data_IF_034642387670
#
_entry.id   IF_034642387670
#
_cell.length_a   1.000
_cell.length_b   1.000
_cell.length_c   1.000
_cell.angle_alpha   90.00
_cell.angle_beta   90.00
_cell.angle_gamma   90.00
#
_symmetry.space_group_name_H-M   'P 1'
#
loop_
_entity.id
_entity.type
_entity.pdbx_description
1 polymer ?
#
# COMPACT_ATOMS: atom_id res chain seq x y z
N UNK A 1 -26.24 50.55 -41.53
CA UNK A 1 -26.16 50.89 -39.93
C UNK A 1 -27.57 50.71 -39.25
N UNK A 2 -27.12 49.24 -38.60
CA UNK A 2 -27.30 48.80 -37.38
C UNK A 2 -28.73 48.74 -36.24
N UNK A 3 -29.35 47.64 -35.53
CA UNK A 3 -28.40 46.82 -34.97
C UNK A 3 -29.21 45.35 -34.64
N UNK A 4 -28.82 44.81 -34.29
CA UNK A 4 -29.35 43.46 -34.01
C UNK A 4 -30.73 43.33 -32.53
N UNK A 5 -31.33 42.22 -32.30
CA UNK A 5 -31.99 42.57 -30.94
C UNK A 5 -31.04 41.74 -30.27
N UNK A 6 -30.99 42.38 -28.91
CA UNK A 6 -30.22 42.02 -28.36
C UNK A 6 -30.74 40.47 -27.22
N UNK A 7 -30.15 39.47 -27.46
CA UNK A 7 -30.44 38.31 -26.42
C UNK A 7 -30.18 38.52 -24.83
N UNK A 8 -31.00 39.11 -24.38
CA UNK A 8 -30.55 39.47 -22.56
C UNK A 8 -30.66 37.90 -22.11
N UNK A 9 -29.45 36.75 -21.83
CA UNK A 9 -29.21 35.73 -21.32
C UNK A 9 -29.11 35.63 -19.85
N UNK A 10 -31.04 35.37 -19.71
CA UNK A 10 -31.49 35.41 -18.29
C UNK A 10 -30.36 33.88 -17.93
N UNK A 11 -29.16 34.49 -16.89
CA UNK A 11 -28.56 33.91 -16.14
C UNK A 11 -29.80 33.06 -15.01
N UNK A 12 -30.70 31.76 -15.33
CA UNK A 12 -31.16 30.59 -14.63
C UNK A 12 -30.04 30.45 -13.74
N UNK A 13 -30.48 31.45 -12.48
CA UNK A 13 -29.64 31.10 -10.95
C UNK A 13 -30.29 29.93 -10.23
N UNK A 14 -29.22 28.84 -10.41
CA UNK A 14 -29.71 26.90 -9.88
C UNK A 14 -29.24 27.23 -7.96
N UNK A 15 -30.16 28.39 -7.61
CA UNK A 15 -29.79 28.76 -6.44
C UNK A 15 -31.57 28.85 -5.65
N UNK A 16 -32.05 27.45 -5.19
CA UNK A 16 -32.95 27.26 -4.73
C UNK A 16 -33.48 26.45 -4.29
N UNK A 17 -32.56 25.19 -3.79
CA UNK A 17 -33.20 23.84 -3.24
C UNK A 17 -32.03 23.81 -1.58
N UNK A 18 -31.63 24.97 -1.06
CA UNK A 18 -30.51 24.32 -0.19
C UNK A 18 -30.85 24.39 1.16
N UNK A 19 -31.91 24.40 1.74
CA UNK A 19 -32.52 24.47 2.99
C UNK A 19 -33.23 23.29 3.18
N UNK A 20 -34.23 22.63 2.75
CA UNK A 20 -34.22 21.61 2.55
C UNK A 20 -33.41 20.26 2.48
N UNK A 21 -32.78 20.68 1.35
CA UNK A 21 -32.05 19.08 1.24
C UNK A 21 -30.67 19.14 2.50
N UNK A 22 -30.21 20.45 3.30
CA UNK A 22 -29.38 20.52 4.42
C UNK A 22 -30.35 20.15 5.64
N UNK A 23 -31.48 20.40 6.14
CA UNK A 23 -32.15 19.76 6.67
C UNK A 23 -32.59 18.15 6.88
N UNK A 24 -32.45 17.47 5.29
CA UNK A 24 -32.63 16.11 5.55
C UNK A 24 -30.81 15.13 5.75
N UNK A 25 -29.86 16.31 4.84
CA UNK A 25 -28.45 15.76 5.36
C UNK A 25 -28.70 15.61 7.21
N UNK A 26 -28.95 16.81 7.69
CA UNK A 26 -28.55 17.18 9.46
C UNK A 26 -29.53 16.14 9.67
N UNK A 27 -30.65 15.57 9.56
CA UNK A 27 -31.45 14.64 10.17
C UNK A 27 -30.80 13.57 10.17
N UNK A 28 -29.85 12.99 9.11
CA UNK A 28 -29.64 11.71 8.94
C UNK A 28 -28.46 11.49 10.14
N UNK A 29 -27.62 12.47 10.02
CA UNK A 29 -26.70 13.18 10.70
C UNK A 29 -26.49 13.12 11.77
N UNK A 30 -27.50 13.35 12.54
CA UNK A 30 -27.72 13.60 14.17
C UNK A 30 -28.31 12.20 14.68
N UNK A 31 -28.85 11.12 13.53
CA UNK A 31 -30.04 10.23 14.09
C UNK A 31 -31.00 10.42 14.61
N UNK A 32 -31.39 9.23 15.11
CA UNK A 32 -33.26 8.63 15.45
C UNK A 32 -33.65 9.92 16.39
N UNK A 33 -32.83 9.92 17.32
CA UNK A 33 -33.25 11.18 18.47
C UNK A 33 -33.29 12.29 17.83
N UNK A 34 -33.28 12.89 16.70
CA UNK A 34 -33.19 14.63 16.39
C UNK A 34 -34.36 14.68 15.19
N UNK A 35 -35.50 13.86 15.40
CA UNK A 35 -36.32 13.96 14.61
C UNK A 35 -37.38 15.26 14.91
N UNK A 36 -37.20 15.36 16.37
CA UNK A 36 -38.27 16.61 16.80
C UNK A 36 -37.55 17.57 16.85
N UNK A 37 -35.88 18.10 17.01
CA UNK A 37 -35.38 19.16 16.93
C UNK A 37 -34.88 19.48 15.61
N UNK A 38 -35.34 18.66 14.20
CA UNK A 38 -34.93 19.38 12.86
C UNK A 38 -36.70 19.29 12.19
N UNK A 39 -37.75 18.81 13.06
CA UNK A 39 -39.27 19.08 11.93
C UNK A 39 -39.02 18.37 10.81
N UNK A 40 -38.25 16.69 10.81
CA UNK A 40 -38.60 16.27 9.42
C UNK A 40 -38.83 15.08 9.75
N UNK A 41 -39.75 14.15 9.05
CA UNK A 41 -39.77 12.69 9.21
C UNK A 41 -39.21 12.20 8.07
N UNK A 42 -38.23 11.34 7.98
CA UNK A 42 -37.61 10.59 6.82
C UNK A 42 -38.65 9.68 6.40
N UNK A 43 -38.86 9.41 5.16
CA UNK A 43 -39.91 8.57 4.42
C UNK A 43 -39.39 7.98 3.24
N UNK A 44 -39.29 6.76 2.99
CA UNK A 44 -38.92 5.75 2.05
C UNK A 44 -37.60 5.20 1.86
N UNK A 45 -36.66 5.51 0.66
CA UNK A 45 -35.40 5.07 0.90
C UNK A 45 -34.86 6.15 1.82
N UNK A 46 -34.70 7.07 2.24
CA UNK A 46 -34.11 7.79 3.51
C UNK A 46 -34.43 7.29 4.74
N UNK A 47 -35.45 6.46 5.15
CA UNK A 47 -35.99 5.90 6.04
C UNK A 47 -35.10 4.93 6.42
N UNK A 48 -35.05 3.69 5.29
CA UNK A 48 -34.13 2.99 5.29
C UNK A 48 -32.77 2.67 5.29
N UNK A 49 -32.39 3.69 4.60
CA UNK A 49 -30.95 4.48 5.26
C UNK A 49 -30.83 4.76 6.43
N UNK A 50 -31.43 5.40 7.12
CA UNK A 50 -31.42 6.09 8.39
C UNK A 50 -31.68 4.51 9.23
N UNK A 51 -32.15 3.83 9.03
CA UNK A 51 -32.54 2.44 9.70
C UNK A 51 -31.06 1.69 9.80
N UNK A 52 -30.32 1.47 8.46
CA UNK A 52 -29.16 0.93 8.23
C UNK A 52 -28.21 1.47 9.10
N UNK A 53 -28.36 2.81 9.35
CA UNK A 53 -27.08 3.34 10.20
C UNK A 53 -27.08 3.16 11.22
N UNK A 54 -28.75 3.92 11.90
CA UNK A 54 -28.87 3.53 13.47
C UNK A 54 -28.78 2.11 14.03
N UNK A 55 -29.11 0.72 13.29
CA UNK A 55 -28.74 -0.64 13.34
C UNK A 55 -27.05 -0.80 13.56
N UNK A 56 -26.33 0.33 13.20
CA UNK A 56 -24.61 -0.03 13.18
C UNK A 56 -24.39 1.12 14.21
N UNK A 57 -24.70 2.36 13.97
CA UNK A 57 -24.35 3.41 15.34
C UNK A 57 -25.18 3.78 16.80
N UNK A 58 -26.19 3.25 16.08
CA UNK A 58 -27.59 3.99 17.01
C UNK A 58 -27.30 3.02 19.04
N UNK A 59 -26.27 2.03 19.07
CA UNK A 59 -26.30 1.53 20.45
C UNK A 59 -25.44 1.97 21.05
N UNK A 60 -24.39 2.94 20.52
CA UNK A 60 -23.60 3.71 21.41
C UNK A 60 -23.75 5.05 22.06
N UNK A 61 -24.89 5.52 22.13
CA UNK A 61 -25.16 6.77 22.35
C UNK A 61 -25.91 6.46 24.14
N UNK A 62 -25.18 6.31 25.06
CA UNK A 62 -25.53 6.70 26.42
C UNK A 62 -27.13 6.22 27.00
N UNK A 63 -27.24 4.96 26.89
CA UNK A 63 -28.11 4.17 27.62
C UNK A 63 -28.15 4.73 29.28
N UNK A 64 -28.57 5.37 29.76
CA UNK A 64 -29.04 4.85 31.14
C UNK A 64 -29.95 3.74 31.81
N UNK A 65 -29.38 3.15 32.48
CA UNK A 65 -30.85 1.99 33.18
C UNK A 65 -31.35 2.71 33.56
N UNK A 66 -32.57 3.02 32.94
CA UNK A 66 -34.28 2.68 33.40
C UNK A 66 -35.29 2.42 32.91
N UNK A 67 -35.51 1.62 33.69
CA UNK A 67 -36.86 0.90 33.59
C UNK A 67 -38.00 0.06 32.80
N UNK A 68 -38.28 -0.52 33.52
CA UNK A 68 -39.07 -1.68 32.12
C UNK A 68 -40.44 -0.79 31.89
N UNK A 69 -40.91 -0.45 30.91
CA UNK A 69 -41.94 0.18 30.25
C UNK A 69 -42.37 0.86 28.38
N UNK A 70 -42.73 0.04 27.50
CA UNK A 70 -43.36 0.70 26.44
C UNK A 70 -42.70 0.72 25.34
N UNK A 71 -42.36 -0.10 24.61
CA UNK A 71 -43.03 0.17 22.99
C UNK A 71 -41.95 0.56 22.17
N UNK A 72 -40.78 0.80 22.65
CA UNK A 72 -39.49 1.31 21.73
C UNK A 72 -38.94 0.10 21.20
N UNK A 73 -38.79 -0.65 19.98
CA UNK A 73 -38.29 -1.46 19.20
C UNK A 73 -36.62 -0.81 18.65
N UNK A 74 -36.24 -1.01 19.74
CA UNK A 74 -34.57 -0.51 19.52
C UNK A 74 -34.09 -1.77 18.27
N UNK A 75 -34.01 -0.97 16.95
CA UNK A 75 -33.99 -1.93 15.72
C UNK A 75 -32.12 -2.48 16.03
N UNK A 76 -31.43 -2.78 17.12
CA UNK A 76 -30.28 -3.14 17.11
C UNK A 76 -29.94 -4.61 16.69
N UNK A 77 -29.06 -4.80 15.80
CA UNK A 77 -28.65 -6.08 15.27
C UNK A 77 -28.75 -6.95 16.36
N UNK A 78 -29.91 -7.77 17.01
CA UNK A 78 -29.58 -8.34 17.60
C UNK A 78 -28.94 -9.45 17.00
N UNK A 79 -28.66 -10.54 17.85
CA UNK A 79 -27.29 -11.54 17.45
C UNK A 79 -28.18 -13.11 16.74
N UNK A 80 -28.66 -12.74 15.75
CA UNK A 80 -29.21 -13.34 14.73
C UNK A 80 -28.77 -13.34 13.17
N UNK A 81 -27.93 -13.89 13.16
CA UNK A 81 -27.28 -14.08 11.48
C UNK A 81 -28.19 -13.54 10.12
N UNK A 82 -29.43 -13.98 10.12
CA UNK A 82 -30.87 -13.53 9.27
C UNK A 82 -30.70 -11.60 9.41
N UNK A 83 -30.67 -11.30 10.62
CA UNK A 83 -30.61 -9.72 10.66
C UNK A 83 -29.40 -8.88 9.74
N UNK A 84 -28.38 -9.79 10.12
CA UNK A 84 -27.24 -9.20 9.95
C UNK A 84 -27.00 -9.12 8.26
N UNK A 85 -27.25 -10.94 7.38
CA UNK A 85 -27.72 -10.68 6.30
C UNK A 85 -28.58 -9.62 5.42
N UNK A 86 -29.77 -9.62 5.73
CA UNK A 86 -30.44 -8.55 5.57
C UNK A 86 -30.46 -7.05 5.27
N UNK A 87 -29.10 -6.59 6.33
CA UNK A 87 -29.24 -5.71 6.99
C UNK A 87 -27.91 -5.38 5.99
N UNK A 88 -26.88 -6.48 5.45
CA UNK A 88 -25.63 -6.31 4.51
C UNK A 88 -26.48 -5.39 3.06
N UNK A 89 -27.68 -6.60 2.81
CA UNK A 89 -27.71 -6.29 1.67
C UNK A 89 -28.41 -4.95 1.54
N UNK A 90 -29.25 -4.85 2.39
CA UNK A 90 -29.62 -3.02 2.70
C UNK A 90 -28.87 -2.08 2.16
N UNK A 91 -27.85 -2.40 2.97
CA UNK A 91 -26.72 -1.07 2.72
C UNK A 91 -25.74 -1.12 1.37
N UNK A 92 -25.85 -2.24 0.62
CA UNK A 92 -25.17 -2.58 -0.69
C UNK A 92 -26.12 -1.71 -1.94
N UNK A 93 -27.53 -2.11 -1.31
CA UNK A 93 -28.83 -1.09 -2.11
C UNK A 93 -28.66 0.14 -1.89
N UNK A 94 -28.19 1.19 -0.56
CA UNK A 94 -28.35 2.25 -0.95
C UNK A 94 -26.75 2.91 -0.90
N UNK A 95 -25.78 2.45 -0.37
CA UNK A 95 -24.60 3.31 -0.47
C UNK A 95 -24.06 2.82 -1.43
N UNK A 96 -23.04 3.49 -1.59
CA UNK A 96 -20.80 2.90 -2.50
C UNK A 96 -20.98 2.32 -2.41
N UNK A 97 -20.47 1.38 -3.21
CA UNK A 97 -19.39 0.38 -2.16
C UNK A 97 -17.95 0.91 -1.53
N UNK A 98 -17.46 2.04 -1.43
CA UNK A 98 -16.56 2.62 -0.87
C UNK A 98 -16.84 2.87 0.73
N UNK A 99 -18.92 3.14 0.66
CA UNK A 99 -19.25 3.52 2.20
C UNK A 99 -19.43 2.20 2.70
N UNK A 100 -19.89 1.02 1.91
CA UNK A 100 -20.09 -0.33 2.25
C UNK A 100 -19.04 -0.68 2.99
N UNK A 101 -17.92 -0.96 2.23
CA UNK A 101 -16.75 -1.05 3.11
C UNK A 101 -16.11 -0.65 4.43
N UNK A 102 -16.63 0.43 4.62
CA UNK A 102 -16.52 1.35 6.12
C UNK A 102 -17.12 1.11 7.05
N UNK A 103 -18.77 0.66 6.62
CA UNK A 103 -19.93 0.21 7.22
C UNK A 103 -19.65 -1.07 7.32
N UNK A 104 -18.76 -1.94 6.71
CA UNK A 104 -18.56 -3.32 7.14
C UNK A 104 -17.48 -3.71 8.19
N UNK A 105 -16.75 -2.48 7.91
CA UNK A 105 -15.73 -2.92 9.02
C UNK A 105 -16.12 -2.14 10.23
N UNK A 106 -16.70 -1.38 10.55
CA UNK A 106 -17.29 -0.87 11.51
C UNK A 106 -18.41 -1.58 12.29
N UNK A 107 -18.72 -2.64 11.33
CA UNK A 107 -19.58 -3.63 11.90
C UNK A 107 -19.18 -5.02 12.69
N UNK A 108 -17.84 -5.54 11.90
CA UNK A 108 -16.98 -6.62 12.40
C UNK A 108 -16.36 -6.09 13.40
N UNK A 109 -16.25 -5.12 13.65
CA UNK A 109 -15.09 -4.65 15.00
C UNK A 109 -16.22 -4.07 15.98
N UNK A 110 -17.51 -3.66 15.89
CA UNK A 110 -18.47 -3.03 17.17
C UNK A 110 -19.15 -4.41 17.36
N UNK A 111 -19.65 -5.27 16.41
CA UNK A 111 -20.82 -5.88 16.70
C UNK A 111 -20.30 -7.82 16.46
N UNK A 112 -18.99 -7.52 16.21
CA UNK A 112 -18.37 -8.95 17.02
C UNK A 112 -18.72 -9.71 15.56
N UNK A 113 -19.13 -9.47 14.03
CA UNK A 113 -19.38 -10.68 13.10
C UNK A 113 -18.73 -10.74 12.79
N UNK A 114 -17.28 -11.16 13.12
CA UNK A 114 -16.06 -11.86 12.93
C UNK A 114 -16.62 -13.78 12.98
N UNK A 115 -17.41 -13.65 13.65
CA UNK A 115 -17.45 -15.51 14.33
C UNK A 115 -18.89 -15.51 13.57
N UNK A 116 -19.46 -14.86 12.32
CA UNK A 116 -20.88 -15.40 11.94
C UNK A 116 -20.18 -15.32 10.15
N UNK A 117 -19.02 -14.52 10.35
CA UNK A 117 -18.01 -15.11 8.74
C UNK A 117 -17.98 -16.64 8.85
N UNK A 118 -17.56 -17.48 10.18
CA UNK A 118 -18.26 -18.98 9.84
C UNK A 118 -19.00 -19.28 8.84
N UNK A 119 -19.89 -18.53 8.91
CA UNK A 119 -21.02 -19.15 8.17
C UNK A 119 -20.81 -18.88 6.43
N UNK A 120 -21.22 -19.48 5.69
CA UNK A 120 -21.04 -19.62 4.27
C UNK A 120 -22.16 -18.47 3.42
N UNK A 121 -23.23 -18.38 3.64
CA UNK A 121 -24.37 -17.39 3.36
C UNK A 121 -23.74 -15.97 4.03
N UNK A 122 -23.06 -16.17 4.87
CA UNK A 122 -22.71 -14.47 5.59
C UNK A 122 -21.34 -13.78 4.47
N UNK A 123 -20.75 -14.79 4.14
CA UNK A 123 -19.24 -14.80 3.22
C UNK A 123 -19.90 -14.45 1.89
N UNK A 124 -21.27 -14.99 1.23
CA UNK A 124 -21.73 -14.50 -0.05
C UNK A 124 -22.30 -12.74 -0.20
N UNK A 125 -22.98 -12.86 0.99
CA UNK A 125 -23.46 -11.48 1.42
C UNK A 125 -22.35 -9.93 1.35
N UNK A 126 -20.79 -10.19 2.11
CA UNK A 126 -20.07 -9.53 2.41
C UNK A 126 -19.29 -9.16 1.07
N UNK A 127 -18.93 -7.59 0.82
CA UNK A 127 -18.16 -7.17 0.06
C UNK A 127 -16.63 -7.37 0.09
N UNK A 128 -16.17 -7.94 -0.99
CA UNK A 128 -14.70 -8.57 -0.90
C UNK A 128 -14.47 -7.62 -0.71
N UNK A 129 -13.32 -6.93 0.64
CA UNK A 129 -12.03 -6.36 0.84
C UNK A 129 -11.02 -6.64 1.70
N UNK A 130 -9.50 -5.62 1.44
CA UNK A 130 -8.41 -6.37 2.32
C UNK A 130 -8.68 -6.76 3.63
N UNK A 131 -9.53 -5.85 4.05
CA UNK A 131 -9.94 -6.15 5.78
C UNK A 131 -10.52 -7.28 6.17
N UNK A 132 -11.54 -7.53 5.09
CA UNK A 132 -12.01 -8.95 5.44
C UNK A 132 -10.98 -10.45 5.28
N UNK A 133 -9.85 -9.97 4.28
CA UNK A 133 -9.16 -10.99 3.88
C UNK A 133 -8.43 -11.42 5.34
N UNK A 134 -8.31 -10.28 6.06
CA UNK A 134 -7.36 -10.23 7.19
C UNK A 134 -7.84 -10.99 8.52
N UNK A 135 -8.88 -10.79 8.67
CA UNK A 135 -10.57 -11.03 9.38
C UNK A 135 -10.76 -12.73 9.46
N UNK A 136 -10.20 -13.07 7.75
CA UNK A 136 -10.74 -14.21 7.43
C UNK A 136 -9.04 -15.16 8.18
N UNK A 137 -8.02 -14.57 7.12
CA UNK A 137 -7.03 -15.28 7.82
C UNK A 137 -6.59 -15.25 9.48
N UNK A 138 -7.51 -14.64 10.04
CA UNK A 138 -7.16 -14.26 11.55
C UNK A 138 -7.61 -15.56 12.25
N UNK A 139 -9.07 -15.86 11.38
CA UNK A 139 -10.03 -17.01 11.59
C UNK A 139 -9.56 -18.37 11.13
N UNK A 140 -8.63 -18.35 10.55
CA UNK A 140 -8.25 -19.58 9.50
C UNK A 140 -8.21 -21.24 10.45
N UNK A 141 -8.09 -21.04 11.70
CA UNK A 141 -7.58 -22.66 12.61
C UNK A 141 -8.95 -22.71 13.07
N UNK A 142 -10.16 -21.74 13.08
CA UNK A 142 -11.39 -21.92 13.40
C UNK A 142 -12.76 -22.74 12.53
N UNK A 143 -12.03 -22.39 10.87
CA UNK A 143 -12.81 -22.32 10.49
C UNK A 143 -13.11 -23.96 9.77
N UNK A 144 -14.23 -24.52 9.44
CA UNK A 144 -14.71 -25.76 9.20
C UNK A 144 -14.35 -25.62 7.47
N UNK A 145 -13.85 -27.30 7.26
CA UNK A 145 -13.54 -27.23 5.71
C UNK A 145 -14.07 -26.91 4.45
N UNK A 146 -15.79 -27.00 4.50
CA UNK A 146 -16.78 -26.41 4.02
C UNK A 146 -16.46 -24.63 3.70
N UNK A 147 -16.49 -23.95 4.96
CA UNK A 147 -16.20 -22.30 4.72
C UNK A 147 -15.13 -21.97 3.91
N UNK A 148 -13.80 -23.01 4.59
CA UNK A 148 -12.38 -22.60 3.54
C UNK A 148 -12.78 -22.34 2.67
N UNK A 149 -13.23 -23.78 1.34
CA UNK A 149 -13.68 -23.18 0.30
C UNK A 149 -13.76 -21.85 0.06
N UNK A 150 -15.24 -21.92 0.46
CA UNK A 150 -15.84 -19.88 0.18
C UNK A 150 -14.87 -19.01 0.47
N UNK A 151 -14.34 -18.91 1.88
CA UNK A 151 -13.62 -18.40 2.24
C UNK A 151 -12.35 -17.81 1.00
N UNK A 152 -11.47 -18.77 0.48
CA UNK A 152 -10.48 -18.92 -0.45
C UNK A 152 -11.17 -18.17 -1.76
N UNK A 153 -12.39 -18.44 -2.05
CA UNK A 153 -13.12 -18.16 -3.32
C UNK A 153 -12.98 -16.64 -2.86
N UNK A 154 -13.53 -16.11 -2.06
CA UNK A 154 -13.96 -14.56 -1.64
C UNK A 154 -12.42 -14.18 -1.66
N UNK A 155 -11.26 -14.40 -0.95
CA UNK A 155 -9.92 -14.18 -1.16
C UNK A 155 -9.23 -14.07 -2.52
N UNK A 156 -9.15 -15.37 -2.94
CA UNK A 156 -9.59 -15.12 -4.77
C UNK A 156 -10.04 -13.90 -5.29
N UNK A 157 -11.36 -13.79 -5.35
CA UNK A 157 -11.59 -12.43 -6.12
C UNK A 157 -11.13 -10.80 -5.71
N UNK A 158 -10.51 -11.08 -4.35
CA UNK A 158 -9.71 -9.73 -3.54
C UNK A 158 -8.65 -9.85 -4.45
N UNK A 159 -7.63 -10.40 -4.40
CA UNK A 159 -6.34 -10.97 -5.00
C UNK A 159 -6.06 -10.80 -6.34
N UNK A 160 -7.04 -10.97 -7.25
CA UNK A 160 -7.49 -11.05 -8.47
C UNK A 160 -7.16 -9.63 -9.06
N UNK A 161 -8.54 -8.78 -8.56
CA UNK A 161 -8.57 -7.51 -8.80
C UNK A 161 -7.29 -6.54 -8.07
N UNK A 162 -6.58 -6.88 -6.77
CA UNK A 162 -5.76 -5.97 -7.19
C UNK A 162 -4.45 -6.74 -7.99
N UNK A 163 -4.30 -7.86 -7.89
CA UNK A 163 -3.15 -7.99 -9.13
C UNK A 163 -3.63 -7.31 -10.42
N UNK A 164 -4.83 -7.41 -11.04
CA UNK A 164 -5.38 -6.24 -12.45
C UNK A 164 -5.05 -5.08 -11.96
N UNK A 165 -5.25 -4.37 -11.15
CA UNK A 165 -4.67 -3.19 -11.01
C UNK A 165 -3.22 -3.07 -10.83
N UNK A 166 -2.61 -3.74 -10.21
CA UNK A 166 -1.29 -3.69 -9.74
C UNK A 166 0.10 -4.15 -10.62
N UNK A 167 -0.43 -4.82 -11.28
CA UNK A 167 0.37 -5.96 -11.62
C UNK A 167 1.13 -4.73 -13.15
N UNK A 168 0.60 -4.17 -13.66
CA UNK A 168 0.88 -3.92 -14.87
C UNK A 168 1.70 -2.68 -15.13
N UNK A 169 1.26 -1.98 -14.19
CA UNK A 169 2.22 -0.58 -13.46
C UNK A 169 3.42 -1.38 -12.61
N UNK A 170 3.28 -2.25 -11.97
CA UNK A 170 4.39 -2.92 -11.09
C UNK A 170 5.54 -3.54 -12.38
N UNK A 171 5.45 -3.83 -13.56
CA UNK A 171 5.65 -4.74 -14.14
C UNK A 171 6.36 -3.68 -15.26
N UNK A 172 6.02 -2.53 -15.33
CA UNK A 172 6.55 -1.69 -16.45
C UNK A 172 7.59 -0.50 -15.88
N UNK A 173 7.33 -0.53 -14.89
CA UNK A 173 8.38 0.57 -13.26
C UNK A 173 9.63 -0.29 -13.11
N UNK A 174 9.32 -1.51 -12.87
CA UNK A 174 10.66 -2.68 -12.57
C UNK A 174 11.22 -2.45 -13.75
N UNK A 175 10.68 -3.18 -15.25
CA UNK A 175 11.53 -3.64 -15.95
C UNK A 175 12.07 -2.09 -16.39
N UNK A 176 11.75 -0.93 -16.38
CA UNK A 176 12.46 0.21 -16.65
C UNK A 176 13.64 0.32 -15.83
N UNK A 177 13.10 0.31 -14.25
CA UNK A 177 14.43 -0.20 -13.16
C UNK A 177 15.91 -0.36 -13.90
N UNK A 178 15.27 -2.18 -14.18
CA UNK A 178 15.94 -3.23 -14.45
C UNK A 178 17.01 -3.11 -15.35
N UNK A 179 16.54 -2.46 -16.22
CA UNK A 179 17.04 -2.21 -17.78
C UNK A 179 18.34 -0.90 -17.43
N UNK A 180 17.68 -0.26 -16.40
CA UNK A 180 18.78 1.06 -16.29
C UNK A 180 19.55 0.54 -15.24
N UNK A 181 19.23 -0.04 -14.36
CA UNK A 181 20.43 -1.03 -13.46
C UNK A 181 21.53 -1.77 -14.21
N UNK A 182 20.65 -2.32 -15.03
CA UNK A 182 21.99 -2.96 -16.10
C UNK A 182 23.05 -2.29 -16.47
N UNK A 183 24.09 -2.26 -16.23
CA UNK A 183 24.93 -1.35 -17.02
C UNK A 183 25.84 -2.34 -18.23
N UNK A 184 26.08 -1.79 -19.12
CA UNK A 184 26.94 -2.08 -20.84
C UNK A 184 28.25 -1.18 -20.59
N UNK A 185 29.53 -1.98 -20.71
CA UNK A 185 30.59 -1.26 -20.79
C UNK A 185 31.00 -0.78 -22.59
N UNK A 186 30.00 -1.02 -23.66
CA UNK A 186 30.07 -1.02 -24.37
C UNK A 186 28.85 -0.29 -25.19
N UNK A 187 28.52 0.62 -24.92
CA UNK A 187 26.71 1.00 -25.24
C UNK A 187 26.88 1.19 -26.60
N UNK A 188 26.09 0.82 -27.61
CA UNK A 188 25.63 1.58 -29.08
C UNK A 188 25.75 3.31 -28.45
N UNK A 189 25.95 4.12 -29.57
CA UNK A 189 25.83 5.40 -29.63
C UNK A 189 23.99 5.87 -28.88
N UNK A 190 23.29 5.48 -29.34
CA UNK A 190 21.76 5.66 -28.76
C UNK A 190 21.42 5.23 -27.22
N UNK A 191 22.49 4.49 -26.82
CA UNK A 191 22.14 3.99 -25.52
C UNK A 191 23.20 4.99 -24.17
N UNK A 192 23.80 5.47 -24.78
CA UNK A 192 25.15 6.22 -23.55
C UNK A 192 24.35 7.10 -22.89
N UNK A 193 24.94 6.56 -21.41
CA UNK A 193 24.76 7.52 -20.38
C UNK A 193 26.15 8.91 -20.34
N UNK A 194 25.29 9.59 -21.01
CA UNK A 194 26.54 11.02 -21.68
C UNK A 194 26.52 11.44 -19.86
N UNK A 195 25.83 11.84 -19.21
CA UNK A 195 26.22 12.41 -17.87
C UNK A 195 27.60 11.36 -17.07
N UNK A 196 27.42 10.06 -16.98
CA UNK A 196 28.10 9.07 -16.35
C UNK A 196 29.09 9.02 -17.09
N UNK A 197 29.06 8.91 -18.34
CA UNK A 197 30.18 9.04 -19.09
C UNK A 197 31.52 10.06 -18.84
N UNK A 198 30.77 11.18 -18.73
CA UNK A 198 31.39 12.05 -19.02
C UNK A 198 32.33 12.29 -17.64
N UNK A 199 31.69 12.01 -16.42
CA UNK A 199 31.88 11.71 -14.93
C UNK A 199 33.21 10.73 -14.71
N UNK A 200 32.97 9.96 -15.35
CA UNK A 200 33.74 8.49 -15.46
C UNK A 200 35.20 9.13 -16.03
N UNK A 201 34.94 9.91 -17.27
CA UNK A 201 36.50 10.16 -18.18
C UNK A 201 36.26 11.68 -18.07
N UNK A 202 36.13 12.37 -16.87
CA UNK A 202 36.95 13.56 -16.44
C UNK A 202 38.23 13.99 -16.49
N UNK A 203 39.18 12.46 -15.44
CA UNK A 203 40.51 12.05 -15.49
C UNK A 203 40.97 12.72 -17.07
N UNK A 204 40.37 12.71 -18.05
CA UNK A 204 40.56 12.29 -19.74
C UNK A 204 40.26 13.86 -20.00
N UNK A 205 40.16 14.96 -19.76
CA UNK A 205 39.82 16.39 -19.69
C UNK A 205 41.08 16.47 -20.92
N UNK A 206 41.03 17.09 -21.49
CA UNK A 206 42.13 17.68 -22.35
C UNK A 206 41.39 19.39 -22.80
N UNK A 207 42.24 20.47 -21.84
CA UNK A 207 42.70 21.67 -22.38
C UNK A 207 43.15 21.62 -24.12
N UNK A 208 42.29 22.11 -24.91
CA UNK A 208 42.54 22.63 -25.81
C UNK A 208 42.86 23.98 -25.99
N UNK A 209 44.44 24.40 -26.56
CA UNK A 209 44.47 25.82 -27.00
C UNK A 209 42.92 26.50 -28.10
N UNK A 210 42.64 27.46 -27.42
CA UNK A 210 41.95 27.99 -28.84
C UNK A 210 41.94 28.28 -30.07
N UNK A 211 41.82 27.49 -31.16
CA UNK A 211 41.83 28.18 -32.75
C UNK A 211 42.21 29.48 -32.32
N UNK A 212 43.34 29.66 -33.45
CA UNK A 212 43.69 31.21 -33.68
C UNK A 212 42.70 31.68 -34.69
N UNK A 213 41.59 31.25 -34.75
CA UNK A 213 41.02 31.80 -36.39
C UNK A 213 39.84 33.26 -35.74
N UNK A 214 39.61 33.71 -34.04
CA UNK A 214 38.95 34.76 -33.41
C UNK A 214 39.90 35.81 -33.67
N UNK A 215 40.92 36.65 -34.84
CA UNK A 215 41.27 37.65 -35.01
C UNK A 215 40.21 38.79 -35.12
N UNK A 216 39.38 39.10 -34.07
CA UNK A 216 38.77 40.44 -34.14
C UNK A 216 38.30 40.76 -32.11
N UNK A 217 39.20 41.55 -31.65
CA UNK A 217 38.62 42.69 -30.80
C UNK A 217 38.95 41.94 -29.31
N UNK A 218 39.74 42.09 -28.87
CA UNK A 218 39.27 42.76 -27.00
C UNK A 218 38.63 42.17 -26.02
N UNK A 219 38.78 41.27 -25.50
CA UNK A 219 38.43 40.85 -24.12
C UNK A 219 39.15 39.63 -23.37
N UNK A 220 39.47 40.42 -22.70
CA UNK A 220 40.40 40.15 -21.55
C UNK A 220 39.76 38.63 -20.93
N UNK A 221 40.35 37.19 -20.83
CA UNK A 221 39.85 36.19 -20.45
C UNK A 221 40.30 35.14 -21.11
N UNK A 222 41.28 34.11 -21.11
CA UNK A 222 41.91 33.01 -21.86
C UNK A 222 41.17 31.99 -21.68
N UNK A 223 40.09 31.91 -22.66
CA UNK A 223 39.05 30.92 -22.76
C UNK A 223 39.68 29.39 -23.69
N UNK A 224 40.07 28.86 -22.75
CA UNK A 224 40.29 27.26 -23.05
C UNK A 224 39.09 26.88 -23.27
N UNK A 225 38.79 26.66 -24.36
CA UNK A 225 38.19 25.28 -24.80
C UNK A 225 38.29 24.09 -24.19
N UNK A 226 37.76 23.20 -23.33
CA UNK A 226 38.37 21.87 -23.16
C UNK A 226 37.28 20.50 -23.78
N UNK A 227 37.89 19.54 -23.77
CA UNK A 227 37.35 18.42 -24.56
C UNK A 227 37.41 17.03 -23.76
N UNK A 228 36.53 16.39 -23.07
CA UNK A 228 36.57 15.14 -22.22
C UNK A 228 36.64 13.99 -23.51
N UNK A 229 38.04 13.40 -23.33
CA UNK A 229 37.90 12.46 -24.12
C UNK A 229 37.29 10.71 -23.38
N UNK A 230 36.23 10.33 -24.06
CA UNK A 230 35.65 9.49 -23.12
C UNK A 230 36.30 7.82 -23.87
N UNK A 231 36.86 7.85 -22.44
CA UNK A 231 37.96 6.18 -23.05
C UNK A 231 37.41 5.07 -22.57
N UNK A 232 35.98 5.29 -21.37
CA UNK A 232 34.88 4.30 -21.34
C UNK A 232 33.79 5.07 -21.10
N UNK A 233 33.18 3.93 -22.35
CA UNK A 233 31.54 4.52 -22.44
C UNK A 233 30.92 3.62 -21.45
N UNK A 234 29.51 4.47 -20.70
CA UNK A 234 29.10 3.46 -19.74
C UNK A 234 27.94 3.71 -20.60
N UNK A 235 26.84 2.96 -20.76
CA UNK A 235 25.15 3.10 -21.29
C UNK A 235 24.58 1.87 -20.60
N UNK A 236 22.97 2.39 -20.95
CA UNK A 236 21.69 1.25 -20.69
C UNK A 236 21.94 0.58 -21.10
N UNK A 237 21.92 -1.23 -20.06
CA UNK A 237 21.49 -2.12 -21.13
C UNK A 237 20.21 -2.80 -21.13
N UNK A 238 19.84 -3.64 -22.38
CA UNK A 238 18.63 -3.56 -22.44
C UNK A 238 18.71 -4.96 -22.04
N UNK A 239 17.33 -5.23 -21.36
CA UNK A 239 16.72 -6.43 -20.83
C UNK A 239 16.96 -8.13 -20.73
N UNK A 240 17.35 -8.11 -21.68
CA UNK A 240 17.50 -9.51 -21.96
C UNK A 240 19.44 -10.17 -22.08
N UNK A 241 20.30 -9.15 -21.28
CA UNK A 241 21.21 -9.60 -20.46
C UNK A 241 21.05 -8.71 -19.53
N UNK A 242 20.26 -8.28 -18.41
CA UNK A 242 20.23 -7.80 -17.24
C UNK A 242 21.07 -8.83 -16.11
N UNK A 243 22.06 -8.07 -14.80
CA UNK A 243 22.06 -9.43 -14.01
C UNK A 243 20.95 -9.26 -13.35
N UNK A 244 20.99 -10.80 -13.10
CA UNK A 244 19.28 -10.99 -11.71
C UNK A 244 19.63 -10.30 -10.76
N UNK A 245 18.27 -9.51 -10.32
CA UNK A 245 18.54 -8.68 -8.94
C UNK A 245 17.73 -10.01 -8.05
N UNK A 246 18.35 -10.00 -6.88
CA UNK A 246 17.37 -10.84 -5.72
C UNK A 246 16.99 -10.03 -4.93
N UNK A 247 15.45 -10.34 -4.68
CA UNK A 247 14.56 -9.48 -3.75
C UNK A 247 14.22 -10.28 -2.20
N UNK A 248 14.25 -9.90 -1.19
CA UNK A 248 13.82 -10.70 -0.54
C UNK A 248 12.68 -9.79 0.39
N UNK A 249 11.66 -10.41 0.29
CA UNK A 249 10.58 -9.47 0.90
C UNK A 249 10.67 -10.41 2.66
N UNK A 250 10.41 -9.62 3.47
CA UNK A 250 10.29 -9.83 5.04
C UNK A 250 9.31 -9.44 5.39
N UNK A 251 8.43 -10.09 5.81
CA UNK A 251 6.63 -9.55 6.24
C UNK A 251 6.21 -9.83 7.12
N UNK A 252 5.77 -9.04 8.64
CA UNK A 252 5.64 -9.15 9.89
C UNK A 252 3.91 -9.79 9.02
N UNK A 253 3.72 -10.71 10.64
CA UNK A 253 2.86 -11.26 10.45
C UNK A 253 1.71 -11.09 11.87
N UNK A 254 1.74 -10.31 12.46
CA UNK A 254 1.32 -9.55 13.53
C UNK A 254 -0.42 -8.88 12.86
N UNK A 255 -1.33 -8.99 14.06
CA UNK A 255 -2.90 -9.02 13.44
C UNK A 255 -2.67 -7.34 12.70
N UNK A 256 -2.02 -6.75 13.45
CA UNK A 256 -1.91 -4.92 12.73
C UNK A 256 -1.57 -4.83 11.41
N UNK A 257 -0.61 -6.41 10.98
CA UNK A 257 0.04 -6.51 9.99
C UNK A 257 -0.93 -6.80 8.61
N UNK A 258 -2.04 -7.29 9.10
CA UNK A 258 -2.55 -8.44 8.18
C UNK A 258 -3.14 -7.74 6.61
N UNK A 259 -3.30 -6.68 6.45
CA UNK A 259 -3.41 -5.48 5.02
C UNK A 259 -2.44 -5.41 4.67
N UNK A 260 -0.99 -5.42 5.43
CA UNK A 260 0.35 -5.44 4.54
C UNK A 260 0.68 -6.95 3.78
N UNK A 261 0.29 -7.96 4.77
CA UNK A 261 0.43 -9.52 4.23
C UNK A 261 -0.27 -9.31 2.43
N UNK A 262 -1.37 -9.08 2.52
CA UNK A 262 -2.09 -9.37 1.42
C UNK A 262 -1.21 -8.52 0.57
N UNK A 263 -0.73 -7.04 0.81
CA UNK A 263 -0.75 -6.77 -0.63
C UNK A 263 0.95 -7.00 -1.13
N UNK A 264 1.49 -7.62 0.17
CA UNK A 264 2.86 -8.30 0.09
C UNK A 264 2.84 -9.47 -0.64
N UNK A 265 1.70 -10.46 -0.45
CA UNK A 265 1.48 -11.60 -1.72
C UNK A 265 1.70 -11.63 -2.81
N UNK A 266 0.50 -9.99 -3.25
CA UNK A 266 0.20 -10.09 -4.52
C UNK A 266 1.70 -9.13 -5.32
N UNK A 267 2.38 -8.22 -4.11
CA UNK A 267 3.50 -7.88 -4.92
C UNK A 267 4.06 -9.10 -5.11
N UNK A 268 4.91 -10.21 -4.22
CA UNK A 268 5.68 -11.00 -3.95
C UNK A 268 5.44 -12.12 -5.56
N UNK A 269 4.31 -12.42 -5.58
CA UNK A 269 3.73 -13.16 -6.91
C UNK A 269 3.99 -12.62 -8.31
N UNK A 270 3.80 -10.90 -8.73
CA UNK A 270 4.39 -10.32 -9.82
C UNK A 270 5.52 -10.03 -9.41
N UNK A 271 6.10 -10.09 -8.70
CA UNK A 271 7.77 -10.02 -9.00
C UNK A 271 8.26 -11.65 -9.19
N UNK A 272 8.02 -12.65 -8.68
CA UNK A 272 8.14 -14.02 -8.88
C UNK A 272 7.65 -14.07 -10.33
N UNK A 273 7.11 -13.51 -11.06
CA UNK A 273 6.25 -13.78 -12.52
C UNK A 273 7.62 -13.44 -13.24
N UNK A 274 8.36 -11.95 -12.80
CA UNK A 274 9.62 -11.50 -13.83
C UNK A 274 10.60 -12.11 -13.66
N UNK A 275 10.98 -12.76 -14.34
CA UNK A 275 12.47 -14.07 -15.20
C UNK A 275 13.45 -13.07 -14.52
N UNK A 276 14.02 -11.95 -14.64
CA UNK A 276 14.97 -10.97 -14.36
C UNK A 276 15.30 -10.65 -13.22
N UNK A 277 14.21 -11.14 -12.12
CA UNK A 277 14.20 -11.05 -10.59
C UNK A 277 14.18 -12.48 -9.79
N UNK A 278 14.68 -12.97 -8.31
CA UNK A 278 14.34 -13.73 -8.19
C UNK A 278 14.21 -13.40 -6.69
N UNK A 279 12.65 -13.53 -6.94
CA UNK A 279 11.98 -13.19 -5.48
C UNK A 279 11.62 -13.64 -4.42
N UNK A 280 11.94 -14.07 -3.10
CA UNK A 280 11.61 -14.26 -1.79
C UNK A 280 10.46 -13.95 -0.84
N UNK A 281 10.07 -14.51 -0.24
CA UNK A 281 8.95 -14.10 0.83
C UNK A 281 9.08 -14.80 1.79
N UNK A 282 9.31 -14.28 2.87
CA UNK A 282 9.86 -14.64 4.25
C UNK A 282 8.92 -13.64 4.64
N UNK A 283 8.11 -14.80 5.62
CA UNK A 283 7.11 -13.94 6.03
C UNK A 283 7.42 -14.49 8.00
N UNK A 284 7.13 -13.93 9.05
CA UNK A 284 7.81 -14.08 10.20
C UNK A 284 6.64 -13.50 11.45
N UNK A 285 6.78 -14.20 12.66
CA UNK A 285 6.18 -13.93 13.82
C UNK A 285 6.95 -13.99 15.09
N UNK A 286 6.93 -15.48 15.35
CA UNK A 286 7.56 -15.59 16.81
C UNK A 286 8.54 -17.20 15.77
N UNK A 287 8.29 -17.49 14.77
CA UNK A 287 8.69 -18.09 13.60
C UNK A 287 8.65 -17.85 12.56
N UNK A 288 9.87 -18.50 11.57
CA UNK A 288 10.08 -18.04 10.44
C UNK A 288 9.94 -18.97 9.38
N UNK A 289 8.92 -18.69 8.63
CA UNK A 289 8.84 -19.07 7.29
C UNK A 289 8.57 -18.50 6.00
N UNK A 290 9.34 -19.79 5.14
CA UNK A 290 9.40 -19.72 3.75
C UNK A 290 8.86 -20.11 2.84
N UNK A 291 7.93 -18.74 2.55
CA UNK A 291 7.28 -19.22 1.15
C UNK A 291 7.09 -18.78 0.11
N UNK A 292 8.94 -18.83 -0.19
CA UNK A 292 9.31 -18.96 -1.73
C UNK A 292 8.59 -19.60 -2.83
N UNK A 293 8.59 -20.95 -2.19
CA UNK A 293 7.59 -21.84 -3.32
C UNK A 293 6.40 -21.65 -3.48
N UNK A 294 5.47 -20.87 -2.48
CA UNK A 294 4.23 -20.85 -2.80
C UNK A 294 3.88 -19.38 -3.61
N UNK A 295 4.92 -18.42 -4.24
CA UNK A 295 4.33 -17.09 -5.01
C UNK A 295 3.78 -17.48 -6.34
N UNK A 296 3.66 -18.42 -6.77
CA UNK A 296 2.69 -18.40 -7.78
C UNK A 296 1.27 -18.37 -8.02
N UNK A 297 1.16 -18.76 -6.13
CA UNK A 297 -0.43 -18.54 -5.81
C UNK A 297 -0.29 -17.35 -4.29
N UNK A 298 -0.59 -16.24 -4.97
CA UNK A 298 -1.03 -15.67 -3.53
C UNK A 298 -2.28 -15.93 -2.29
N UNK A 299 -2.90 -16.67 -3.08
CA UNK A 299 -4.32 -17.33 -2.10
C UNK A 299 -3.22 -18.65 -0.85
N UNK A 300 -2.47 -19.14 -2.12
CA UNK A 300 -1.71 -20.08 -1.21
C UNK A 300 -0.85 -19.63 -0.35
N UNK A 301 -0.30 -18.34 -0.80
CA UNK A 301 0.50 -18.02 0.43
C UNK A 301 0.13 -17.21 1.59
N UNK A 302 -1.08 -16.62 1.18
CA UNK A 302 -1.89 -15.89 2.56
C UNK A 302 -2.66 -17.18 3.51
N UNK A 303 -3.40 -17.95 3.06
CA UNK A 303 -3.48 -19.10 3.85
C UNK A 303 -2.43 -20.04 4.46
N UNK A 304 -1.36 -20.32 4.05
CA UNK A 304 0.20 -20.27 4.11
C UNK A 304 0.71 -19.68 5.66
N UNK A 305 -0.24 -18.66 5.62
CA UNK A 305 0.36 -16.71 6.82
C UNK A 305 -0.52 -17.65 8.29
N UNK A 306 0.25 -17.67 9.18
CA UNK A 306 -0.68 -17.85 10.73
C UNK A 306 -0.54 -16.64 11.70
N UNK A 307 -1.60 -15.77 11.57
CA UNK A 307 -2.00 -14.56 12.39
C UNK A 307 -2.09 -14.71 13.49
N UNK A 308 -1.17 -14.05 14.11
CA UNK A 308 -0.93 -13.82 15.86
C UNK A 308 0.50 -14.54 16.38
N UNK A 309 1.00 -13.87 17.05
CA UNK A 309 2.24 -13.86 18.20
C UNK A 309 2.44 -12.84 18.26
N UNK A 310 4.09 -13.08 19.20
CA UNK A 310 4.73 -12.49 19.10
C UNK A 310 5.57 -11.70 18.08
N UNK A 311 6.63 -10.74 18.03
CA UNK A 311 7.12 -10.53 16.71
C UNK A 311 8.89 -10.80 16.88
N UNK A 312 9.92 -11.49 16.83
CA UNK A 312 10.95 -11.96 16.45
C UNK A 312 11.32 -11.03 15.09
N UNK A 313 11.74 -10.04 14.93
CA UNK A 313 12.47 -9.11 13.60
C UNK A 313 13.62 -9.63 13.87
N UNK A 314 14.53 -9.73 14.57
CA UNK A 314 15.72 -10.11 14.49
C UNK A 314 16.36 -11.60 13.74
N UNK A 315 15.29 -12.52 14.35
CA UNK A 315 15.60 -13.60 14.05
C UNK A 315 15.17 -13.75 12.71
N UNK A 316 14.13 -12.98 11.87
CA UNK A 316 13.64 -13.29 10.54
C UNK A 316 14.93 -12.35 9.63
N UNK A 317 15.79 -11.18 10.27
CA UNK A 317 16.37 -11.00 9.47
C UNK A 317 17.93 -11.72 9.30
N UNK A 318 18.31 -12.80 10.82
CA UNK A 318 19.28 -13.48 10.87
C UNK A 318 19.22 -14.78 9.30
N UNK A 319 17.83 -15.01 9.38
CA UNK A 319 17.62 -15.94 8.06
C UNK A 319 17.54 -15.54 6.76
N UNK A 320 17.04 -14.28 6.72
CA UNK A 320 17.22 -13.51 5.47
C UNK A 320 18.69 -13.37 5.05
N UNK A 321 19.54 -12.55 5.96
CA UNK A 321 20.87 -12.71 5.52
C UNK A 321 21.93 -13.80 5.38
N UNK A 322 21.28 -15.05 5.48
CA UNK A 322 22.27 -16.14 5.48
C UNK A 322 21.68 -17.29 4.48
N UNK A 323 20.50 -16.53 3.64
CA UNK A 323 20.27 -16.77 2.53
C UNK A 323 20.81 -15.68 1.49
N UNK A 324 21.08 -14.40 1.93
CA UNK A 324 21.90 -13.90 0.83
C UNK A 324 23.36 -14.48 0.21
N UNK A 325 23.49 -14.71 -0.99
CA UNK A 325 24.43 -14.86 -1.76
C UNK A 325 25.44 -14.10 -2.50
N UNK A 326 24.50 -12.47 -2.52
CA UNK A 326 24.86 -11.95 -3.83
C UNK A 326 24.41 -10.38 -3.07
N UNK A 327 25.27 -10.06 -2.04
CA UNK A 327 24.70 -8.59 -1.68
C UNK A 327 24.49 -7.52 -2.10
N UNK A 328 25.87 -7.41 -3.70
CA UNK A 328 25.29 -6.09 -3.83
C UNK A 328 24.51 -5.91 -5.03
N UNK A 329 23.63 -7.03 -5.24
CA UNK A 329 22.58 -7.30 -5.79
C UNK A 329 21.13 -7.69 -5.52
N UNK A 330 21.56 -7.68 -4.01
CA UNK A 330 20.21 -8.12 -3.50
C UNK A 330 19.63 -6.81 -2.39
N UNK A 331 18.00 -7.08 -2.93
CA UNK A 331 17.16 -5.80 -2.29
C UNK A 331 16.46 -6.61 -0.96
N UNK A 332 16.56 -6.09 0.15
CA UNK A 332 16.00 -6.61 1.12
C UNK A 332 15.04 -5.67 1.57
N UNK A 333 13.64 -5.84 1.61
CA UNK A 333 12.62 -4.93 1.85
C UNK A 333 11.37 -5.45 3.65
N UNK A 334 12.04 -4.81 4.38
CA UNK A 334 11.38 -5.63 5.78
C UNK A 334 9.77 -4.71 6.11
N UNK A 335 8.38 -5.39 6.03
CA UNK A 335 7.30 -5.05 6.11
C UNK A 335 6.82 -5.21 7.67
N UNK A 336 7.00 -4.44 8.14
CA UNK A 336 6.74 -4.34 9.71
C UNK A 336 6.65 -2.98 10.23
N UNK A 337 5.57 -3.07 11.69
CA UNK A 337 5.49 -1.80 12.40
C UNK A 337 6.35 -1.79 13.43
N UNK A 338 7.72 -2.59 13.36
CA UNK A 338 8.82 -2.63 14.12
C UNK A 338 8.52 -2.51 15.60
N UNK A 339 7.54 -3.05 16.05
CA UNK A 339 7.42 -3.20 17.29
C UNK A 339 8.09 -4.82 17.28
N UNK A 340 9.03 -4.58 17.80
CA UNK A 340 10.34 -5.72 18.23
C UNK A 340 10.07 -6.03 19.59
N UNK A 341 9.68 -7.53 19.78
CA UNK A 341 10.07 -8.41 20.84
C UNK A 341 11.23 -8.72 21.25
N UNK A 342 12.32 -8.81 20.55
CA UNK A 342 13.20 -8.96 20.45
C UNK A 342 14.63 -8.32 21.16
N UNK A 343 15.85 -8.45 20.55
CA UNK A 343 16.91 -7.74 20.92
C UNK A 343 17.26 -6.30 20.08
N UNK A 344 16.80 -5.07 20.27
CA UNK A 344 16.81 -4.00 19.27
C UNK A 344 18.47 -4.29 19.18
N UNK A 345 19.64 -4.23 19.86
CA UNK A 345 20.96 -3.61 19.37
C UNK A 345 21.07 -4.82 18.17
N UNK A 346 20.76 -6.15 18.43
CA UNK A 346 20.97 -7.05 17.49
C UNK A 346 20.40 -7.01 16.15
N UNK A 347 19.38 -6.29 16.10
CA UNK A 347 18.63 -6.23 15.10
C UNK A 347 19.46 -5.36 14.37
N UNK A 348 19.77 -4.15 15.04
CA UNK A 348 20.63 -3.08 14.13
C UNK A 348 21.87 -3.03 13.88
N UNK A 349 22.54 -4.10 14.86
CA UNK A 349 23.77 -4.32 14.31
C UNK A 349 23.97 -5.29 12.95
N UNK A 350 22.44 -6.32 13.09
CA UNK A 350 22.82 -6.99 11.52
C UNK A 350 22.22 -6.30 10.06
N UNK A 351 21.31 -5.27 10.47
CA UNK A 351 21.03 -4.56 9.48
C UNK A 351 22.14 -3.70 8.84
N UNK A 352 23.09 -3.07 9.36
CA UNK A 352 23.85 -2.53 9.59
C UNK A 352 25.35 -3.46 8.75
N UNK A 353 25.31 -4.52 9.70
CA UNK A 353 26.32 -5.35 8.28
C UNK A 353 25.73 -5.83 6.94
N UNK A 354 24.02 -5.94 7.08
CA UNK A 354 23.64 -6.23 5.51
C UNK A 354 24.07 -5.18 4.74
N UNK A 355 23.73 -3.86 5.23
CA UNK A 355 24.05 -2.77 4.44
C UNK A 355 25.79 -2.63 4.03
N UNK A 356 26.59 -2.48 4.80
CA UNK A 356 28.21 -2.65 4.74
C UNK A 356 28.32 -3.95 4.05
N UNK A 357 27.68 -4.96 3.63
CA UNK A 357 28.10 -6.02 2.25
C UNK A 357 27.37 -5.81 1.22
N UNK A 358 26.90 -4.14 1.22
CA UNK A 358 26.47 -3.94 0.17
C UNK A 358 24.95 -4.09 -0.21
N UNK A 359 24.22 -4.52 0.50
CA UNK A 359 22.43 -4.83 0.38
C UNK A 359 21.90 -3.16 0.19
N UNK A 360 20.84 -3.32 -0.66
CA UNK A 360 20.02 -2.21 -0.37
C UNK A 360 18.72 -2.61 0.65
N UNK A 361 18.63 -2.27 1.74
CA UNK A 361 17.75 -1.84 2.62
C UNK A 361 16.78 -1.39 3.03
N UNK A 362 15.38 -1.19 2.76
CA UNK A 362 14.28 -0.83 3.07
C UNK A 362 13.34 -0.99 4.12
N UNK A 363 12.86 -0.06 4.72
CA UNK A 363 11.72 -0.41 6.05
C UNK A 363 10.55 0.22 5.74
N UNK A 364 9.51 -1.12 5.31
CA UNK A 364 7.81 0.11 5.07
C UNK A 364 7.30 -0.61 6.46
N UNK A 365 6.79 0.34 7.02
CA UNK A 365 5.89 0.55 8.31
C UNK A 365 5.14 -0.09 7.96
N UNK A 366 3.76 0.09 7.12
CA UNK A 366 2.69 -0.46 6.47
C UNK A 366 2.63 -0.56 5.19
N UNK A 367 2.57 -1.60 4.51
CA UNK A 367 1.82 -1.63 3.13
C UNK A 367 0.57 -1.54 2.88
N UNK A 368 -0.39 -0.40 3.41
CA UNK A 368 -2.00 -0.21 3.56
C UNK A 368 -1.93 1.35 2.63
N UNK A 369 -3.53 0.59 2.01
CA UNK A 369 -3.86 2.46 2.19
C UNK A 369 -4.50 3.34 3.26
N UNK A 370 -4.29 3.04 4.51
CA UNK A 370 -4.54 3.36 5.43
C UNK A 370 -3.41 4.51 6.34
N UNK A 371 -3.62 5.64 5.97
CA UNK A 371 -2.68 6.76 6.32
C UNK A 371 -2.25 6.67 7.58
N UNK A 372 -2.03 6.13 8.54
CA UNK A 372 -1.94 6.18 9.72
C UNK A 372 -0.94 5.26 10.48
N UNK A 373 -0.35 4.42 10.15
CA UNK A 373 0.45 3.11 10.53
C UNK A 373 1.24 3.42 12.56
N UNK A 374 0.65 2.91 13.33
CA UNK A 374 1.11 3.12 14.57
C UNK A 374 2.22 2.28 14.16
N UNK A 375 4.04 2.66 14.29
CA UNK A 375 5.12 2.41 14.28
C UNK A 375 5.67 2.71 15.94
N UNK A 376 6.92 1.47 15.49
CA UNK A 376 8.08 2.39 16.82
C UNK A 376 8.86 3.50 16.29
N UNK A 377 8.88 4.67 17.04
CA UNK A 377 9.48 5.48 16.30
C UNK A 377 10.92 5.62 16.57
N UNK A 378 11.42 5.06 17.94
CA UNK A 378 12.85 4.87 18.37
C UNK A 378 13.67 4.34 17.04
N UNK A 379 12.95 2.58 16.83
CA UNK A 379 13.21 1.69 15.92
C UNK A 379 13.48 2.29 14.15
N UNK A 380 12.31 3.16 13.93
CA UNK A 380 12.07 3.62 12.88
C UNK A 380 13.94 4.94 12.63
N UNK A 381 14.01 5.63 13.82
CA UNK A 381 14.69 6.64 13.79
C UNK A 381 16.19 5.79 14.05
N UNK A 382 16.43 4.75 14.44
CA UNK A 382 17.38 4.50 14.55
C UNK A 382 18.10 4.02 13.08
N UNK A 383 16.69 2.86 12.48
CA UNK A 383 17.25 2.38 11.05
C UNK A 383 17.44 3.66 10.01
N UNK A 384 16.67 4.82 10.18
CA UNK A 384 17.32 5.88 9.66
C UNK A 384 18.39 6.08 9.53
N UNK A 385 19.28 6.71 10.86
CA UNK A 385 20.23 6.76 11.07
C UNK A 385 21.51 6.25 10.05
N UNK A 386 21.02 4.76 10.28
CA UNK A 386 22.42 3.89 9.49
C UNK A 386 21.62 3.47 7.68
N UNK A 387 20.34 4.75 7.15
CA UNK A 387 20.31 5.23 5.99
C UNK A 387 19.76 3.52 5.73
N UNK A 388 18.90 2.91 6.76
CA UNK A 388 17.55 2.31 5.93
C UNK A 388 16.54 2.96 6.20
N UNK A 389 15.91 4.17 5.69
CA UNK A 389 14.77 4.64 5.98
C UNK A 389 13.31 4.20 6.25
N UNK A 390 12.65 4.41 7.52
CA UNK A 390 11.70 3.41 7.74
C UNK A 390 10.25 4.40 7.18
N UNK A 391 9.14 4.13 6.80
CA UNK A 391 8.11 4.90 5.92
C UNK A 391 7.13 4.18 5.88
N UNK A 392 5.95 4.23 5.90
CA UNK A 392 4.72 4.11 5.40
C UNK A 392 4.22 4.20 4.06
N UNK A 393 4.06 3.37 3.18
CA UNK A 393 3.96 3.25 1.82
C UNK A 393 2.24 2.86 1.29
N UNK A 394 1.62 3.38 0.05
CA UNK A 394 1.08 2.86 0.25
C UNK A 394 1.15 1.83 -1.36
N UNK A 395 -0.01 0.65 -1.44
CA UNK A 395 0.16 0.05 -2.50
C UNK A 395 0.85 0.59 -3.19
N UNK A 396 0.15 1.56 -3.84
CA UNK A 396 0.47 2.01 -5.51
C UNK A 396 2.07 3.03 -5.49
N UNK A 397 2.54 3.40 -4.30
CA UNK A 397 3.89 4.20 -4.46
C UNK A 397 5.31 3.15 -4.49
N UNK A 398 4.76 1.78 -4.16
CA UNK A 398 5.76 0.78 -3.50
C UNK A 398 6.28 0.20 -4.82
N UNK A 399 5.74 0.30 -6.33
CA UNK A 399 6.45 -0.32 -7.53
C UNK A 399 7.77 0.76 -7.36
N UNK A 400 7.51 1.93 -7.12
CA UNK A 400 8.40 3.05 -7.52
C UNK A 400 9.24 3.15 -6.43
N UNK A 401 9.18 2.85 -5.44
CA UNK A 401 9.77 1.98 -4.28
C UNK A 401 11.01 1.66 -4.51
N UNK A 402 10.69 0.42 -4.79
CA UNK A 402 11.51 -1.04 -5.45
C UNK A 402 12.36 -0.38 -6.49
N UNK A 403 11.75 0.77 -7.37
CA UNK A 403 12.86 0.81 -8.70
C UNK A 403 13.83 1.80 -7.96
N UNK A 404 13.43 2.42 -7.00
CA UNK A 404 14.63 3.64 -6.65
C UNK A 404 15.60 2.48 -5.82
N UNK A 405 15.38 1.50 -5.44
CA UNK A 405 15.72 0.23 -4.28
C UNK A 405 16.98 -0.37 -5.25
N UNK A 406 16.14 -0.90 -6.26
CA UNK A 406 17.05 -1.80 -7.33
C UNK A 406 18.45 -1.10 -8.10
N UNK A 407 17.84 0.47 -8.66
CA UNK A 407 18.57 1.61 -9.21
C UNK A 407 19.79 2.22 -8.18
N UNK A 408 19.66 1.88 -7.03
CA UNK A 408 20.41 2.71 -5.91
C UNK A 408 19.87 4.01 -5.94
N UNK A 409 19.02 4.54 -5.77
CA UNK A 409 18.71 6.02 -5.69
C UNK A 409 18.59 6.29 -4.98
N UNK A 410 18.41 7.77 -4.48
CA UNK A 410 17.51 8.16 -3.30
C UNK A 410 16.08 7.66 -3.38
N UNK A 411 15.09 6.90 -2.42
CA UNK A 411 14.32 6.15 -2.49
C UNK A 411 12.84 7.69 -2.45
N UNK A 412 11.87 7.40 -2.79
CA UNK A 412 10.93 8.14 -3.11
C UNK A 412 10.33 8.34 -1.43
N UNK A 413 10.95 9.34 -0.53
CA UNK A 413 10.27 9.02 0.96
C UNK A 413 8.85 10.09 1.06
N UNK A 414 7.88 9.55 1.06
CA UNK A 414 7.07 10.41 1.52
C UNK A 414 7.29 11.44 2.22
N UNK A 415 7.28 13.13 1.58
CA UNK A 415 8.04 14.47 2.83
C UNK A 415 7.36 14.22 4.15
N UNK A 416 7.93 13.91 4.95
CA UNK A 416 8.04 14.21 6.80
C UNK A 416 6.98 15.61 6.94
N UNK A 417 6.96 16.37 6.09
CA UNK A 417 5.79 17.55 6.04
C UNK A 417 4.54 17.53 5.99
N UNK A 418 3.57 16.32 6.08
CA UNK A 418 2.41 16.02 5.24
C UNK A 418 1.91 14.90 6.19
N UNK A 419 2.36 14.76 7.42
CA UNK A 419 1.55 14.07 8.68
C UNK A 419 1.14 15.07 9.10
N UNK A 420 -0.52 15.22 9.28
CA UNK A 420 -1.63 15.52 10.15
C UNK A 420 -1.64 15.33 11.56
#
# INVERSE_FOLDING_TARGET
MSQTPGETTERTTTASHAPPERLRRWRMVLGADSADSTGRALTGRDAAMDSALNALYGGGGGKKPSDRGTGGRSAGLGASAPSVARWLGDIRTYFPSSVVQVMQRDAIDRLGLATLLLEPEMLEAVEPDVHLVGTLLSLGKAMPETTKETARAVVRKVVEDLEARLESRTRTTLTGALDRSARISRPRHRDIDWDRTIRANLKNYLTLPAPDTATTAETTGTATTGTVVPERLIGYGRSSRSAKKDIVLCVDQSGSMAASVVHASVFGAVLASMRTLSTRLVVFDTAVVDLTDRLDDPVDVLFGTQLGGGTDINRALAYCQSRITRPVDTVVVLISDLYEGGIRDEMLKRVAAMKASGVQFVTLLALSDEGAPAYDHEHAAALGALGAPAFACTPDLFPDVMAAAIEKRPLPIPDKEHQP
#
